data_IF_504036900383
#
_entry.id   IF_504036900383
#
_cell.length_a   1.000
_cell.length_b   1.000
_cell.length_c   1.000
_cell.angle_alpha   90.00
_cell.angle_beta   90.00
_cell.angle_gamma   90.00
#
_symmetry.space_group_name_H-M   'P 1'
#
loop_
_entity.id
_entity.type
_entity.pdbx_description
1 polymer ?
#
# COMPACT_ATOMS: atom_id res chain seq x y z
N UNK A 1 1.74 0.63 16.79
CA UNK A 1 2.95 -0.18 16.83
C UNK A 1 4.32 -0.33 16.78
N UNK A 2 5.44 -0.22 15.92
CA UNK A 2 6.86 0.09 16.23
C UNK A 2 6.77 1.69 16.81
N UNK A 3 6.70 2.49 16.25
CA UNK A 3 6.64 3.84 17.01
C UNK A 3 6.48 3.71 18.28
N UNK A 4 5.07 3.37 18.82
CA UNK A 4 4.59 3.33 19.98
C UNK A 4 5.81 2.14 21.37
N UNK A 5 6.19 1.07 20.70
CA UNK A 5 7.42 0.73 21.02
C UNK A 5 8.63 0.93 21.61
N UNK A 6 9.07 2.58 20.61
CA UNK A 6 9.91 3.01 21.01
C UNK A 6 9.77 4.32 21.96
N UNK A 7 8.63 4.69 21.73
CA UNK A 7 7.94 5.78 22.93
C UNK A 7 8.17 4.66 23.89
N UNK A 8 7.67 3.72 24.34
CA UNK A 8 7.42 2.59 25.59
C UNK A 8 9.05 2.41 26.31
N UNK A 9 9.43 1.87 25.56
CA UNK A 9 11.16 2.06 25.61
C UNK A 9 11.93 3.10 25.86
N UNK A 10 11.35 4.27 25.55
CA UNK A 10 11.93 5.77 25.71
C UNK A 10 12.86 5.99 25.12
N UNK A 11 13.32 5.57 23.94
CA UNK A 11 14.50 5.53 22.55
C UNK A 11 13.42 6.78 22.35
N UNK A 12 12.64 7.18 21.69
CA UNK A 12 11.77 8.58 21.43
C UNK A 12 10.70 9.00 22.04
N UNK A 13 10.78 10.50 21.92
CA UNK A 13 10.02 11.34 22.79
C UNK A 13 8.90 12.15 21.72
N UNK A 14 7.83 12.14 21.82
CA UNK A 14 7.15 12.85 20.61
C UNK A 14 6.41 14.52 21.62
N UNK A 15 6.90 14.73 22.89
CA UNK A 15 6.28 15.94 23.56
C UNK A 15 6.79 17.21 23.23
N UNK A 16 7.78 16.98 22.13
CA UNK A 16 8.73 18.25 21.62
C UNK A 16 8.29 18.43 20.03
N UNK A 17 7.14 17.54 19.28
CA UNK A 17 7.07 17.79 18.19
C UNK A 17 6.60 19.09 17.41
N UNK A 18 6.64 20.00 16.43
CA UNK A 18 6.06 20.70 15.47
C UNK A 18 4.70 20.68 15.18
N UNK A 19 5.09 19.46 14.45
CA UNK A 19 4.70 18.68 13.29
C UNK A 19 4.21 17.08 13.33
N UNK A 20 2.81 17.20 13.02
CA UNK A 20 2.00 16.05 13.17
C UNK A 20 1.23 15.33 12.01
N UNK A 21 1.98 14.49 11.00
CA UNK A 21 1.39 14.23 9.33
C UNK A 21 0.71 12.60 10.09
N UNK A 22 -0.72 12.63 9.28
CA UNK A 22 -1.63 11.80 9.57
C UNK A 22 -2.03 11.52 8.17
N UNK A 23 -1.18 10.86 7.45
CA UNK A 23 -1.38 9.86 5.89
C UNK A 23 -2.47 8.90 5.67
N UNK A 24 -3.02 8.26 4.65
CA UNK A 24 -4.09 7.83 4.32
C UNK A 24 -5.17 7.54 5.59
N UNK A 25 -5.70 8.51 6.43
CA UNK A 25 -6.41 8.82 7.15
C UNK A 25 -8.11 7.77 7.18
N UNK A 26 -8.70 7.96 6.15
CA UNK A 26 -9.44 6.56 5.80
C UNK A 26 -8.82 5.47 5.85
N UNK A 27 -7.54 4.97 5.44
CA UNK A 27 -7.29 3.28 5.91
C UNK A 27 -6.98 2.77 7.08
N UNK A 28 -6.32 4.18 7.92
CA UNK A 28 -6.13 3.87 9.53
C UNK A 28 -7.35 3.59 10.20
N UNK A 29 -9.08 4.24 9.77
CA UNK A 29 -9.55 3.73 10.40
C UNK A 29 -10.18 2.29 9.87
N UNK A 30 -10.72 2.18 8.64
CA UNK A 30 -10.69 0.70 8.30
C UNK A 30 -10.28 -0.47 8.61
N UNK A 31 -8.72 -0.25 9.21
CA UNK A 31 -7.85 -1.47 9.50
C UNK A 31 -7.89 -1.26 11.17
N UNK A 32 -8.81 -0.27 12.16
CA UNK A 32 -8.97 -0.64 12.89
C UNK A 32 -7.80 -0.07 13.57
N UNK A 33 -6.63 0.93 13.07
CA UNK A 33 -5.54 1.36 13.52
C UNK A 33 -6.32 2.51 15.02
N UNK A 34 -6.93 3.04 14.65
CA UNK A 34 -7.59 4.34 15.63
C UNK A 34 -6.90 4.43 16.79
N UNK A 35 -7.25 3.33 17.83
CA UNK A 35 -6.43 3.25 19.02
C UNK A 35 -4.94 3.56 18.78
N UNK A 36 -4.28 2.62 18.09
CA UNK A 36 -2.97 2.98 18.01
C UNK A 36 -2.49 4.98 17.78
N UNK A 37 -3.16 5.22 16.90
CA UNK A 37 -3.15 6.85 16.40
C UNK A 37 -3.64 7.76 17.56
N UNK A 38 -4.50 7.22 18.20
CA UNK A 38 -4.87 7.80 19.37
C UNK A 38 -4.07 7.90 20.22
N UNK A 39 -3.03 7.03 20.61
CA UNK A 39 -1.94 6.59 21.93
C UNK A 39 -0.93 7.84 21.44
N UNK A 40 -0.59 7.95 19.74
CA UNK A 40 0.45 8.66 19.18
C UNK A 40 0.43 10.11 19.50
N UNK A 41 -0.99 10.91 19.23
CA UNK A 41 -1.69 11.82 19.23
C UNK A 41 -1.35 12.04 21.07
N UNK A 42 -1.80 11.56 21.83
CA UNK A 42 -1.87 11.84 23.48
C UNK A 42 -0.51 11.58 24.07
N UNK A 43 0.97 11.36 23.22
CA UNK A 43 1.89 11.45 23.59
C UNK A 43 2.68 13.14 22.77
N UNK A 44 2.10 13.26 21.98
CA UNK A 44 2.29 14.90 21.26
C UNK A 44 1.70 15.64 21.86
N UNK A 45 2.46 17.20 21.71
CA UNK A 45 1.96 18.05 22.08
C UNK A 45 0.25 18.76 22.45
N UNK A 46 -0.49 19.13 22.51
CA UNK A 46 -1.47 19.76 22.41
C UNK A 46 -1.53 20.15 20.97
N UNK A 47 -2.88 19.78 20.37
CA UNK A 47 -3.20 20.34 18.71
C UNK A 47 -3.23 21.85 18.84
N UNK A 48 -3.21 22.85 19.85
CA UNK A 48 -2.83 24.31 19.37
C UNK A 48 -1.18 24.73 19.79
N UNK A 49 -0.19 23.73 20.39
CA UNK A 49 0.80 24.07 20.23
C UNK A 49 1.72 23.19 19.11
N UNK A 50 0.97 22.13 18.36
CA UNK A 50 1.29 21.73 17.03
C UNK A 50 0.78 21.89 15.48
N UNK A 51 1.34 21.73 14.68
CA UNK A 51 0.59 21.72 13.46
C UNK A 51 0.05 20.62 12.83
N UNK A 52 -0.98 20.19 12.77
CA UNK A 52 -1.42 18.52 12.58
C UNK A 52 -1.92 18.75 10.38
N UNK A 53 -1.40 18.12 10.12
CA UNK A 53 -1.52 17.59 8.59
C UNK A 53 -2.19 16.48 8.74
N UNK A 54 -3.37 16.32 7.86
CA UNK A 54 -4.51 15.30 7.66
C UNK A 54 -4.25 14.94 6.48
N UNK A 55 -4.14 13.54 5.87
CA UNK A 55 -4.32 13.18 3.98
C UNK A 55 -5.27 12.19 4.35
N UNK A 56 -6.18 12.41 3.28
CA UNK A 56 -6.82 10.96 3.34
C UNK A 56 -7.46 10.68 1.65
N UNK A 57 -7.75 9.89 1.05
CA UNK A 57 -8.74 9.96 -0.31
C UNK A 57 -10.18 9.72 -0.16
N UNK A 58 -10.71 9.75 1.11
CA UNK A 58 -11.91 9.95 0.92
C UNK A 58 -12.24 10.98 2.39
N UNK A 59 -13.39 11.55 2.60
CA UNK A 59 -13.95 12.56 3.28
C UNK A 59 -15.41 12.22 4.08
N UNK A 60 -15.14 10.44 4.43
CA UNK A 60 -16.41 10.30 5.50
C UNK A 60 -16.52 10.97 6.79
N UNK A 61 -17.46 10.53 7.08
CA UNK A 61 -18.20 11.09 8.90
C UNK A 61 -16.97 10.83 9.48
N UNK A 62 -16.29 9.72 9.76
CA UNK A 62 -15.08 8.95 10.84
C UNK A 62 -14.14 10.20 10.52
N UNK A 63 -13.98 10.10 9.60
CA UNK A 63 -12.81 10.93 8.98
C UNK A 63 -12.49 12.46 9.01
N UNK A 64 -14.00 13.29 9.14
CA UNK A 64 -14.20 14.54 9.44
C UNK A 64 -14.05 14.63 11.27
N UNK A 65 -14.49 13.84 11.68
CA UNK A 65 -14.78 13.79 12.82
C UNK A 65 -13.38 13.40 13.40
N UNK A 66 -12.47 12.62 13.24
CA UNK A 66 -11.15 12.73 13.83
C UNK A 66 -10.24 13.55 13.63
N UNK A 67 -10.76 14.41 12.31
CA UNK A 67 -10.38 15.84 11.72
C UNK A 67 -10.30 16.73 13.02
N UNK A 68 -11.46 17.05 13.28
CA UNK A 68 -12.30 18.10 14.53
C UNK A 68 -11.33 17.76 15.80
N UNK A 69 -10.34 16.12 15.75
CA UNK A 69 -10.70 16.03 17.81
C UNK A 69 -9.41 15.78 17.42
N UNK A 70 -8.56 16.54 16.35
CA UNK A 70 -6.96 15.90 16.56
C UNK A 70 -6.10 17.56 15.56
N UNK A 71 -7.02 18.02 14.79
CA UNK A 71 -6.83 19.44 13.92
C UNK A 71 -7.04 20.50 14.96
N UNK A 72 -6.62 22.12 14.98
CA UNK A 72 -6.43 22.67 15.60
C UNK A 72 -7.13 23.92 14.36
N UNK A 73 -7.83 24.86 14.08
CA UNK A 73 -8.69 25.64 12.93
C UNK A 73 -8.22 25.20 11.70
N UNK A 74 -9.14 24.16 11.11
CA UNK A 74 -8.17 23.21 9.72
C UNK A 74 -8.62 23.78 8.98
N UNK A 75 -7.77 24.21 7.66
CA UNK A 75 -7.76 24.75 6.62
C UNK A 75 -8.28 23.32 5.63
N UNK A 76 -9.43 22.86 5.10
CA UNK A 76 -9.87 22.00 4.07
C UNK A 76 -9.47 22.18 2.77
N UNK A 77 -8.56 21.54 2.03
CA UNK A 77 -8.19 21.74 0.87
C UNK A 77 -8.33 20.19 0.03
N UNK A 78 -9.76 20.28 -0.77
CA UNK A 78 -10.32 19.34 -1.73
C UNK A 78 -9.99 19.40 -3.17
N UNK A 79 -9.55 18.09 -3.30
CA UNK A 79 -9.26 18.09 -4.98
C UNK A 79 -10.28 16.92 -5.62
N UNK A 80 -10.69 17.33 -6.64
CA UNK A 80 -11.71 16.69 -6.87
C UNK A 80 -10.67 15.78 -8.16
N UNK A 81 -10.57 14.20 -7.78
CA UNK A 81 -10.06 13.66 -8.93
C UNK A 81 -11.15 13.69 -10.10
N UNK A 82 -10.43 14.10 -11.29
CA UNK A 82 -11.59 14.33 -12.70
C UNK A 82 -11.99 13.06 -13.01
N UNK A 83 -11.13 12.18 -12.46
CA UNK A 83 -11.42 10.09 -12.88
C UNK A 83 -10.87 9.80 -11.54
N UNK A 84 -11.69 8.66 -10.96
CA UNK A 84 -11.62 7.92 -10.00
C UNK A 84 -10.35 6.61 -10.81
N UNK A 85 -10.29 6.41 -11.40
CA UNK A 85 -9.23 5.55 -12.33
C UNK A 85 -8.14 6.06 -13.18
N UNK A 86 -6.50 6.08 -12.66
CA UNK A 86 -6.05 6.61 -13.74
C UNK A 86 -5.70 6.50 -14.55
N UNK A 87 -6.06 7.30 -15.89
CA UNK A 87 -6.65 7.03 -17.22
C UNK A 87 -5.22 6.23 -17.86
N UNK A 88 -3.85 6.79 -17.18
CA UNK A 88 -2.88 5.65 -17.69
C UNK A 88 -2.84 4.40 -17.65
N UNK A 89 -3.99 3.88 -17.00
CA UNK A 89 -3.71 2.40 -16.65
C UNK A 89 -4.83 1.78 -17.70
N UNK A 90 -4.21 1.13 -18.52
CA UNK A 90 -5.23 0.29 -18.97
C UNK A 90 -5.67 -1.17 -18.07
N UNK A 91 -6.53 -1.63 -18.39
CA UNK A 91 -7.49 -2.09 -16.96
C UNK A 91 -7.81 -3.83 -18.14
N UNK A 92 -7.00 -4.72 -17.95
CA UNK A 92 -7.65 -6.34 -18.35
C UNK A 92 -8.19 -7.11 -17.23
N UNK A 93 -9.07 -7.79 -17.98
CA UNK A 93 -9.91 -8.30 -16.29
C UNK A 93 -10.34 -9.62 -17.51
N UNK A 94 -9.78 -11.04 -17.11
CA UNK A 94 -9.87 -12.24 -17.09
C UNK A 94 -10.62 -13.51 -16.67
N UNK A 95 -11.53 -13.88 -17.05
CA UNK A 95 -12.36 -15.12 -16.82
C UNK A 95 -11.52 -16.31 -16.74
N UNK A 96 -11.15 -16.66 -15.56
CA UNK A 96 -10.18 -18.34 -15.51
C UNK A 96 -10.72 -18.88 -14.29
N UNK A 97 -10.69 -19.95 -14.80
CA UNK A 97 -10.91 -20.95 -13.19
C UNK A 97 -10.05 -21.05 -12.12
N UNK A 98 -10.09 -21.18 -11.20
CA UNK A 98 -9.00 -21.06 -9.67
C UNK A 98 -7.82 -22.15 -10.36
N UNK A 99 -8.07 -23.16 -10.69
CA UNK A 99 -6.85 -23.63 -10.83
C UNK A 99 -5.83 -23.28 -12.06
N UNK A 100 -6.54 -22.61 -13.05
CA UNK A 100 -5.94 -22.11 -13.75
C UNK A 100 -5.06 -20.95 -14.18
N UNK A 101 -5.51 -20.49 -12.69
CA UNK A 101 -4.97 -19.29 -12.49
C UNK A 101 -3.53 -18.58 -12.60
N UNK A 102 -3.13 -19.70 -11.98
CA UNK A 102 -1.74 -19.79 -11.90
C UNK A 102 -1.09 -20.14 -13.41
N UNK A 103 -1.37 -20.84 -14.14
CA UNK A 103 -0.67 -20.97 -15.41
C UNK A 103 -0.79 -19.81 -16.46
N UNK A 104 -1.96 -19.22 -16.31
CA UNK A 104 -2.40 -17.98 -16.85
C UNK A 104 -1.11 -16.72 -16.37
N UNK A 105 -1.07 -16.84 -15.00
CA UNK A 105 -0.07 -15.78 -14.46
C UNK A 105 1.45 -16.22 -14.90
N UNK A 106 1.54 -17.12 -15.73
CA UNK A 106 2.91 -17.78 -16.23
C UNK A 106 3.25 -16.88 -17.56
N UNK A 107 1.94 -17.14 -18.54
CA UNK A 107 1.57 -16.95 -19.53
C UNK A 107 1.93 -15.25 -19.33
N UNK A 108 1.33 -14.41 -18.74
CA UNK A 108 1.13 -13.28 -18.59
C UNK A 108 2.80 -12.72 -18.09
N UNK A 109 3.14 -13.28 -17.46
CA UNK A 109 4.50 -12.93 -17.18
C UNK A 109 5.85 -13.59 -18.12
N UNK A 110 5.53 -14.18 -19.18
CA UNK A 110 6.38 -14.92 -20.13
C UNK A 110 5.88 -13.69 -21.49
N UNK A 111 4.57 -13.63 -21.79
CA UNK A 111 4.44 -13.11 -22.74
C UNK A 111 4.50 -11.44 -23.03
N UNK A 112 4.12 -10.79 -22.00
CA UNK A 112 3.80 -9.32 -21.86
C UNK A 112 5.41 -8.87 -21.49
N UNK A 113 5.69 -7.77 -22.04
CA UNK A 113 6.68 -6.69 -22.00
C UNK A 113 6.87 -6.09 -20.45
N UNK A 114 6.90 -6.94 -19.16
CA UNK A 114 6.94 -7.12 -18.23
C UNK A 114 8.65 -6.21 -17.27
N UNK A 115 8.61 -4.82 -17.36
CA UNK A 115 9.62 -4.36 -16.63
C UNK A 115 9.72 -4.60 -15.30
N UNK A 116 9.01 -4.10 -14.47
CA UNK A 116 8.51 -4.70 -13.28
C UNK A 116 7.17 -4.86 -12.98
N UNK A 117 6.33 -5.75 -12.07
CA UNK A 117 5.18 -6.50 -11.75
C UNK A 117 5.14 -6.21 -10.31
N UNK A 118 3.62 -5.70 -9.65
CA UNK A 118 3.41 -6.33 -8.40
C UNK A 118 2.79 -7.03 -8.34
N UNK A 119 2.19 -8.25 -7.99
CA UNK A 119 0.89 -8.93 -8.01
C UNK A 119 0.38 -9.34 -6.66
N UNK A 120 -0.47 -8.85 -6.65
CA UNK A 120 -1.83 -8.79 -4.83
C UNK A 120 -2.48 -10.01 -4.91
N UNK A 121 -2.97 -10.34 -3.53
CA UNK A 121 -3.62 -11.80 -3.17
C UNK A 121 -3.49 -11.16 -1.69
N UNK A 122 -5.07 -11.37 -1.44
CA UNK A 122 -5.45 -11.01 -0.07
C UNK A 122 -5.08 -11.57 1.45
N UNK A 123 -4.64 -12.17 1.14
CA UNK A 123 -4.12 -13.57 2.21
C UNK A 123 -2.47 -13.60 2.46
N UNK A 124 -1.80 -13.81 3.57
CA UNK A 124 -0.84 -14.03 3.72
C UNK A 124 -0.33 -15.64 3.25
N UNK A 125 -0.76 -16.15 3.14
CA UNK A 125 -0.84 -17.96 3.03
C UNK A 125 -1.26 -18.27 1.35
N UNK A 126 -1.53 -16.93 0.81
CA UNK A 126 -1.67 -16.93 -0.82
C UNK A 126 -0.39 -16.32 -1.37
N UNK A 127 0.17 -15.40 -0.79
CA UNK A 127 1.06 -14.55 -1.02
C UNK A 127 2.74 -15.84 -0.97
N UNK A 128 2.78 -16.29 0.33
CA UNK A 128 3.44 -17.37 0.14
C UNK A 128 3.72 -18.25 -0.69
N UNK A 129 2.54 -19.00 -0.74
CA UNK A 129 2.40 -20.04 -1.81
C UNK A 129 2.63 -19.25 -2.99
N UNK A 130 2.25 -18.53 -3.57
CA UNK A 130 2.78 -17.66 -4.99
C UNK A 130 4.10 -17.49 -5.12
N UNK A 131 4.76 -17.37 -3.85
CA UNK A 131 6.03 -16.92 -3.94
C UNK A 131 6.91 -18.50 -3.95
N UNK A 132 6.45 -19.44 -3.44
CA UNK A 132 7.21 -20.54 -3.27
C UNK A 132 6.99 -21.10 -4.68
N UNK A 133 5.93 -20.98 -5.69
CA UNK A 133 5.46 -21.80 -6.80
C UNK A 133 6.75 -20.61 -7.75
N UNK A 134 6.41 -19.07 -7.79
CA UNK A 134 7.56 -18.73 -8.82
C UNK A 134 9.00 -18.42 -9.01
N UNK A 135 9.31 -18.95 -7.61
CA UNK A 135 10.90 -19.06 -7.16
C UNK A 135 11.31 -20.56 -7.65
N UNK A 136 10.47 -21.56 -7.21
CA UNK A 136 10.92 -22.51 -8.05
C UNK A 136 10.72 -22.95 -9.31
N UNK A 137 9.85 -22.67 -10.00
CA UNK A 137 9.86 -22.33 -11.42
C UNK A 137 10.85 -20.72 -11.95
N UNK A 138 12.09 -20.74 -11.07
CA UNK A 138 12.89 -20.00 -11.57
C UNK A 138 13.25 -18.37 -11.67
N UNK A 139 11.74 -17.85 -11.52
CA UNK A 139 11.74 -16.53 -11.52
C UNK A 139 11.97 -15.09 -9.99
N UNK A 140 12.56 -14.75 -10.68
CA UNK A 140 13.40 -13.36 -9.96
C UNK A 140 12.64 -12.48 -8.74
N UNK A 141 12.20 -13.48 -7.64
CA UNK A 141 10.75 -13.14 -7.24
C UNK A 141 10.92 -12.38 -5.55
N UNK A 142 10.23 -11.24 -5.19
CA UNK A 142 10.57 -10.98 -3.68
C UNK A 142 9.13 -11.31 -3.28
N UNK A 143 8.87 -11.37 -1.68
CA UNK A 143 7.43 -10.98 -1.00
C UNK A 143 7.14 -10.18 0.12
N UNK A 144 6.70 -9.31 0.28
CA UNK A 144 6.49 -8.63 0.90
C UNK A 144 4.93 -8.95 1.70
N UNK A 145 5.05 -9.27 3.21
CA UNK A 145 4.13 -9.82 4.13
C UNK A 145 4.29 -9.09 5.42
N UNK A 146 3.41 -8.77 6.58
CA UNK A 146 3.45 -8.28 7.80
C UNK A 146 4.16 -9.28 8.60
N UNK A 147 4.37 -10.73 8.15
CA UNK A 147 5.46 -11.51 8.85
C UNK A 147 7.26 -11.26 9.26
N UNK A 148 7.13 -10.73 7.93
CA UNK A 148 8.21 -10.52 7.19
C UNK A 148 8.94 -9.36 8.57
N UNK A 149 10.21 -9.64 9.11
CA UNK A 149 11.25 -8.75 10.04
C UNK A 149 11.74 -7.38 8.92
N UNK A 150 11.65 -6.44 9.82
CA UNK A 150 11.62 -5.19 8.94
C UNK A 150 12.87 -4.78 7.84
N UNK A 151 14.05 -5.05 8.64
CA UNK A 151 15.35 -5.52 8.17
C UNK A 151 15.71 -6.08 6.83
N UNK A 152 14.90 -7.11 6.80
CA UNK A 152 14.65 -8.19 5.30
C UNK A 152 13.86 -7.42 4.69
N UNK A 153 12.93 -6.87 5.10
CA UNK A 153 11.57 -5.89 3.91
C UNK A 153 12.10 -5.14 3.73
N UNK A 154 12.92 -4.08 3.88
CA UNK A 154 13.71 -3.22 2.97
C UNK A 154 14.37 -3.65 2.36
N UNK A 155 15.46 -4.51 2.65
CA UNK A 155 16.40 -5.27 1.48
C UNK A 155 15.51 -6.27 0.51
N UNK A 156 14.25 -6.31 0.58
CA UNK A 156 13.42 -7.04 -0.43
C UNK A 156 13.47 -5.89 -1.66
N UNK A 157 12.47 -4.72 -0.60
CA UNK A 157 11.84 -3.81 -1.32
C UNK A 157 13.41 -3.03 -2.19
N UNK A 158 14.50 -2.59 -1.79
CA UNK A 158 15.44 -2.38 -2.65
C UNK A 158 15.80 -3.19 -3.66
N UNK A 159 16.14 -4.50 -3.31
CA UNK A 159 15.96 -5.63 -4.52
C UNK A 159 14.99 -5.29 -5.78
N UNK A 160 14.05 -5.29 -5.55
CA UNK A 160 12.62 -4.48 -6.22
C UNK A 160 12.71 -3.42 -7.07
N UNK A 161 12.98 -2.58 -6.37
CA UNK A 161 13.58 -1.39 -6.77
C UNK A 161 14.63 -1.00 -7.60
N UNK A 162 15.90 -1.54 -7.27
CA UNK A 162 17.19 -1.65 -8.18
C UNK A 162 16.94 -2.91 -9.25
N UNK A 163 16.15 -3.15 -9.45
CA UNK A 163 15.38 -4.46 -10.47
C UNK A 163 16.12 -5.64 -10.56
N UNK A 164 17.01 -6.17 -9.39
CA UNK A 164 17.71 -7.33 -8.97
C UNK A 164 16.31 -8.07 -9.24
N UNK A 165 15.05 -7.76 -8.58
CA UNK A 165 14.21 -9.13 -8.90
C UNK A 165 12.96 -8.05 -9.49
N UNK A 166 12.34 -9.05 -10.41
CA UNK A 166 11.83 -7.89 -11.46
C UNK A 166 9.68 -8.58 -10.93
N UNK A 167 9.76 -8.94 -9.65
CA UNK A 167 8.69 -9.27 -9.34
C UNK A 167 8.18 -9.36 -7.92
N UNK A 168 7.19 -8.74 -7.30
CA UNK A 168 7.02 -8.34 -6.11
C UNK A 168 5.36 -8.91 -5.79
N UNK A 169 5.44 -10.30 -4.62
CA UNK A 169 4.00 -10.41 -4.78
C UNK A 169 3.78 -9.78 -3.09
N UNK A 170 2.51 -9.23 -2.49
CA UNK A 170 2.43 -8.54 -1.70
C UNK A 170 1.02 -9.26 -1.11
N UNK A 171 0.41 -8.93 -0.02
CA UNK A 171 -1.03 -8.45 0.39
C UNK A 171 -1.18 -6.48 0.28
N UNK A 172 -2.52 -6.20 0.80
CA UNK A 172 -2.64 -5.10 0.81
C UNK A 172 -1.69 -4.45 1.51
N UNK A 173 -2.30 -4.80 2.58
CA UNK A 173 -1.41 -4.04 3.84
C UNK A 173 0.23 -4.13 3.85
N UNK A 174 0.79 -5.06 3.09
CA UNK A 174 2.09 -5.35 3.06
C UNK A 174 2.63 -4.41 1.95
N UNK A 175 1.56 -3.64 0.97
CA UNK A 175 2.11 -3.34 -0.15
C UNK A 175 1.36 -1.61 0.03
N UNK A 176 0.50 -2.07 0.70
CA UNK A 176 0.52 0.37 0.81
C UNK A 176 2.14 1.02 1.72
N UNK A 177 1.92 1.76 1.28
CA UNK A 177 3.04 2.97 0.96
C UNK A 177 4.35 2.68 0.88
N UNK A 178 4.22 1.78 -0.42
CA UNK A 178 5.61 1.43 -0.86
C UNK A 178 5.44 2.26 -2.45
N UNK A 179 6.36 3.08 -2.13
CA UNK A 179 6.74 4.21 -3.72
C UNK A 179 7.61 3.42 -4.36
N UNK A 180 7.96 2.65 -5.94
CA UNK A 180 8.09 2.56 -6.67
C UNK A 180 8.68 2.62 -7.43
N UNK A 181 9.10 2.81 -8.73
CA UNK A 181 9.11 3.92 -9.43
C UNK A 181 9.31 2.58 -10.86
N UNK A 182 8.39 3.11 -12.11
CA UNK A 182 8.98 1.98 -13.25
C UNK A 182 8.06 0.87 -12.62
N UNK A 183 6.93 0.29 -12.40
CA UNK A 183 5.88 -0.76 -12.21
C UNK A 183 5.49 -0.46 -13.33
N UNK A 184 5.38 -1.75 -14.38
CA UNK A 184 4.80 -1.18 -15.51
C UNK A 184 4.07 -2.01 -15.58
N UNK A 185 3.27 -2.95 -15.02
CA UNK A 185 2.35 -4.22 -14.43
C UNK A 185 1.50 -4.47 -12.64
N UNK A 186 0.67 -4.47 -13.09
CA UNK A 186 -0.20 -4.79 -11.50
C UNK A 186 -0.97 -6.05 -11.56
N UNK A 187 -1.01 -7.03 -11.09
CA UNK A 187 -1.67 -8.21 -11.51
C UNK A 187 -2.77 -8.31 -9.94
N UNK A 188 -3.85 -8.67 -10.06
CA UNK A 188 -4.50 -8.91 -9.07
C UNK A 188 -4.89 -10.50 -8.86
N UNK A 189 -3.98 -11.00 -8.24
CA UNK A 189 -3.87 -12.55 -8.30
C UNK A 189 -5.45 -12.91 -7.81
N UNK A 190 -5.53 -12.30 -6.69
CA UNK A 190 -7.07 -12.03 -6.04
C UNK A 190 -7.74 -10.81 -5.99
N UNK A 191 -9.01 -11.03 -6.49
CA UNK A 191 -9.63 -9.30 -6.45
C UNK A 191 -9.55 -9.07 -5.24
N UNK A 192 -9.65 -8.07 -4.62
CA UNK A 192 -9.94 -7.28 -3.76
C UNK A 192 -11.13 -7.21 -3.07
N UNK A 193 -11.69 -7.41 -1.82
CA UNK A 193 -13.50 -7.27 -1.30
C UNK A 193 -13.66 -5.62 -1.56
N UNK A 194 -12.99 -4.72 -1.38
CA UNK A 194 -13.59 -3.10 -1.43
C UNK A 194 -12.61 -2.80 -2.62
N UNK A 195 -13.64 -1.89 -3.42
CA UNK A 195 -13.28 -0.99 -4.63
C UNK A 195 -11.97 0.02 -4.57
N UNK A 196 -12.25 0.52 -3.27
CA UNK A 196 -11.18 1.36 -3.17
C UNK A 196 -9.65 0.78 -3.21
N UNK A 197 -9.56 -0.47 -2.82
CA UNK A 197 -8.51 -1.34 -2.63
C UNK A 197 -7.92 -1.67 -3.92
N UNK A 198 -9.01 -2.04 -4.79
CA UNK A 198 -8.34 -1.89 -6.17
C UNK A 198 -8.06 -0.94 -6.87
N UNK A 199 -8.64 0.65 -6.67
CA UNK A 199 -7.74 1.33 -7.26
C UNK A 199 -6.28 1.73 -6.65
N UNK A 200 -6.19 1.60 -5.26
CA UNK A 200 -5.10 1.64 -4.63
C UNK A 200 -3.75 0.66 -4.84
N UNK A 201 -4.60 -0.44 -5.76
CA UNK A 201 -3.68 -1.91 -6.16
C UNK A 201 -3.21 -1.38 -7.37
N UNK A 202 -4.11 -0.60 -8.72
CA UNK A 202 -3.83 -0.55 -10.09
C UNK A 202 -2.71 0.79 -9.67
N UNK A 203 -2.84 2.21 -8.70
CA UNK A 203 -2.44 2.93 -8.72
C UNK A 203 -1.01 2.55 -8.60
N UNK A 204 -0.31 1.24 -8.04
CA UNK A 204 1.17 1.02 -7.85
C UNK A 204 1.59 1.31 -9.30
N UNK A 205 0.97 1.57 -10.58
CA UNK A 205 1.44 1.34 -12.08
C UNK A 205 0.91 2.57 -12.09
N UNK A 206 1.16 3.44 -13.77
CA UNK A 206 0.61 4.13 -14.73
C UNK A 206 0.74 5.56 -13.69
N UNK A 207 2.06 5.92 -13.23
CA UNK A 207 2.74 6.81 -12.63
C UNK A 207 3.32 8.22 -13.39
N UNK A 208 3.71 9.51 -13.17
CA UNK A 208 4.38 9.59 -13.55
C UNK A 208 4.57 9.96 -15.09
N UNK A 209 2.45 9.99 -15.77
CA UNK A 209 3.03 10.18 -17.15
C UNK A 209 3.46 8.83 -17.98
N UNK A 210 3.68 7.58 -16.98
CA UNK A 210 3.83 6.79 -18.12
C UNK A 210 2.82 5.97 -18.20
N UNK A 211 2.51 5.23 -18.90
CA UNK A 211 1.53 4.15 -19.46
C UNK A 211 1.52 2.94 -18.06
N UNK A 212 0.75 2.42 -17.52
CA UNK A 212 0.61 1.29 -16.99
C UNK A 212 -0.70 -0.27 -17.16
N UNK A 213 -0.42 -1.06 -17.20
CA UNK A 213 -1.34 -2.11 -17.40
C UNK A 213 -1.67 -2.94 -15.86
N UNK A 214 -3.11 -3.19 -15.65
CA UNK A 214 -3.66 -3.83 -14.66
C UNK A 214 -4.27 -5.10 -14.97
N UNK A 215 -4.38 -6.46 -14.72
CA UNK A 215 -4.72 -7.65 -14.85
C UNK A 215 -5.58 -8.18 -13.77
N UNK A 216 -6.79 -8.35 -14.18
CA UNK A 216 -7.73 -9.20 -12.54
C UNK A 216 -8.27 -10.24 -13.30
#
# INVERSE_FOLDING_TARGET
GRLIDFVEQKEVWLDQIEFLVIDEADRLLDMGFIPSVKRIVRFSPRKEQRQTLMFSATFSYDVLNLAQQWLFEPVTVEIEPEKKTNADVEQRVYMVAKADKYKLLQEILRDEPIEKVMIFANRRDQVRKLYDHLKRDGYKVVMLSGEIAQDKRLKMLDQFKNGKHNIMIATDVAGRGIHVDGVSHVVNFTLPEQSDDYVHRIGRTGRAGTRGVSIS
#
